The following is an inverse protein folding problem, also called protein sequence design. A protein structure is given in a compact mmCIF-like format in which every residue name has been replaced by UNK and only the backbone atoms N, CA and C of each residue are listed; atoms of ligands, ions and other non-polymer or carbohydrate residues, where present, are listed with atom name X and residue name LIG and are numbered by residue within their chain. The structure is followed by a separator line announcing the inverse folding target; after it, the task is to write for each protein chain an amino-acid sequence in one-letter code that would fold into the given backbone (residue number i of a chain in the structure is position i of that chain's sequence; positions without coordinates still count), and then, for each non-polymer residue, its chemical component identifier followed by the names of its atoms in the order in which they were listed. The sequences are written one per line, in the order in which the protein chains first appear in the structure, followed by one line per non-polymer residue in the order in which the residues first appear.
data_IF_394533742930
#
_entry.id   IF_394533742930
#
_cell.length_a   1.000
_cell.length_b   1.000
_cell.length_c   1.000
_cell.angle_alpha   90.00
_cell.angle_beta   90.00
_cell.angle_gamma   90.00
#
_symmetry.space_group_name_H-M   'P 1'
#
loop_
_entity.id
_entity.type
_entity.pdbx_description
1 polymer ?
#
# COMPACT_ATOMS: atom_id res chain seq x y z
N UNK A 1 -79.03 -38.43 -35.33
CA UNK A 1 -77.37 -39.02 -35.16
C UNK A 1 -76.92 -37.77 -35.01
N UNK A 2 -75.99 -37.56 -34.02
CA UNK A 2 -75.49 -38.52 -33.47
C UNK A 2 -75.07 -37.52 -32.13
N UNK A 3 -74.99 -38.37 -30.91
CA UNK A 3 -74.88 -37.75 -29.54
C UNK A 3 -74.06 -38.44 -28.66
N UNK A 4 -72.95 -38.00 -28.49
CA UNK A 4 -71.42 -38.32 -27.40
C UNK A 4 -70.51 -37.59 -27.73
N UNK A 5 -69.50 -37.21 -27.06
CA UNK A 5 -69.25 -37.99 -25.18
C UNK A 5 -69.10 -37.14 -24.57
N UNK A 6 -70.18 -36.62 -23.51
CA UNK A 6 -70.03 -35.95 -22.25
C UNK A 6 -69.89 -37.25 -20.93
N UNK A 7 -68.58 -37.78 -21.31
CA UNK A 7 -68.19 -38.33 -19.44
C UNK A 7 -66.40 -38.85 -20.30
N UNK A 8 -65.56 -38.12 -19.32
CA UNK A 8 -65.12 -38.55 -18.36
C UNK A 8 -63.68 -37.56 -18.95
N UNK A 9 -63.53 -36.44 -17.97
CA UNK A 9 -62.31 -35.42 -17.31
C UNK A 9 -62.86 -34.84 -15.70
N UNK A 10 -63.40 -35.61 -14.95
CA UNK A 10 -63.39 -35.76 -13.53
C UNK A 10 -62.86 -36.54 -12.98
N UNK A 11 -61.13 -36.23 -13.01
CA UNK A 11 -60.22 -37.44 -12.48
C UNK A 11 -59.88 -36.31 -11.52
N UNK A 12 -60.50 -36.65 -10.26
CA UNK A 12 -59.60 -36.29 -8.80
C UNK A 12 -58.54 -35.83 -8.72
N UNK A 13 -58.85 -34.09 -8.68
CA UNK A 13 -58.32 -33.62 -7.48
C UNK A 13 -58.58 -34.11 -5.98
N UNK A 14 -58.40 -34.97 -5.60
CA UNK A 14 -58.80 -35.43 -4.54
C UNK A 14 -57.64 -34.81 -3.39
N UNK A 15 -57.50 -33.43 -3.63
CA UNK A 15 -56.54 -32.62 -2.14
C UNK A 15 -56.16 -33.60 -0.91
N UNK A 16 -55.38 -34.43 -1.18
CA UNK A 16 -54.91 -34.92 0.24
C UNK A 16 -54.18 -34.35 0.80
N UNK A 17 -55.10 -33.77 1.67
CA UNK A 17 -54.72 -33.79 2.92
C UNK A 17 -54.00 -33.87 3.74
N UNK A 18 -53.00 -34.08 3.43
CA UNK A 18 -51.81 -34.76 4.15
C UNK A 18 -51.50 -33.75 5.40
N UNK A 19 -52.45 -33.35 6.32
CA UNK A 19 -51.68 -32.72 7.53
C UNK A 19 -50.71 -32.36 7.73
N UNK A 20 -50.55 -31.69 7.24
CA UNK A 20 -48.49 -30.56 7.37
C UNK A 20 -48.42 -31.08 8.74
N UNK A 21 -47.69 -31.74 9.55
CA UNK A 21 -47.13 -31.94 10.88
C UNK A 21 -45.89 -31.00 10.67
N UNK A 22 -46.58 -29.80 11.55
CA UNK A 22 -45.94 -28.66 11.64
C UNK A 22 -44.51 -29.57 12.65
N UNK A 23 -43.23 -28.82 12.32
CA UNK A 23 -41.89 -29.34 13.00
C UNK A 23 -42.38 -29.24 14.32
N UNK A 24 -41.47 -30.25 14.98
CA UNK A 24 -41.55 -30.71 16.48
C UNK A 24 -40.86 -29.32 16.69
N UNK A 25 -40.63 -29.09 18.29
CA UNK A 25 -40.01 -27.72 18.89
C UNK A 25 -38.55 -28.50 19.25
N UNK A 26 -38.30 -30.04 19.10
CA UNK A 26 -37.10 -30.58 19.22
C UNK A 26 -36.08 -29.91 18.06
N UNK A 27 -36.83 -30.51 16.76
CA UNK A 27 -36.08 -30.18 15.23
C UNK A 27 -35.53 -28.93 14.78
N UNK A 28 -36.91 -27.78 15.14
CA UNK A 28 -36.40 -26.34 15.61
C UNK A 28 -34.94 -25.83 16.03
N UNK A 29 -34.59 -26.52 17.46
CA UNK A 29 -34.00 -26.08 18.37
C UNK A 29 -32.63 -27.00 17.72
N UNK A 30 -32.86 -28.12 16.91
CA UNK A 30 -31.52 -28.25 16.47
C UNK A 30 -31.21 -27.72 15.42
N UNK A 31 -31.93 -27.10 14.68
CA UNK A 31 -31.73 -26.18 13.21
C UNK A 31 -31.24 -24.87 13.67
N UNK A 32 -31.47 -24.84 14.88
CA UNK A 32 -30.95 -23.21 15.38
C UNK A 32 -29.53 -23.46 15.97
N UNK A 33 -29.26 -24.41 16.73
CA UNK A 33 -27.99 -25.08 17.03
C UNK A 33 -26.87 -25.20 15.62
N UNK A 34 -27.32 -26.16 14.67
CA UNK A 34 -26.31 -25.72 13.40
C UNK A 34 -26.00 -24.65 12.96
N UNK A 35 -27.14 -24.27 12.82
CA UNK A 35 -26.69 -22.90 12.26
C UNK A 35 -26.05 -21.45 13.35
N UNK A 36 -26.13 -21.50 14.60
CA UNK A 36 -25.00 -20.88 15.25
C UNK A 36 -23.81 -21.82 14.76
N UNK A 37 -23.28 -22.98 15.03
CA UNK A 37 -22.08 -23.36 14.76
C UNK A 37 -21.59 -22.57 13.22
N UNK A 38 -22.27 -22.86 12.70
CA UNK A 38 -21.87 -22.71 11.05
C UNK A 38 -21.80 -20.91 10.95
N UNK A 39 -22.72 -20.15 11.68
CA UNK A 39 -22.08 -18.70 10.96
C UNK A 39 -21.49 -18.61 12.40
N UNK A 40 -20.79 -18.89 13.50
CA UNK A 40 -19.82 -18.87 14.56
C UNK A 40 -18.07 -19.47 13.70
N UNK A 41 -18.36 -20.37 12.41
CA UNK A 41 -17.46 -20.24 11.88
C UNK A 41 -16.76 -19.58 10.97
N UNK A 42 -17.96 -19.47 9.85
CA UNK A 42 -17.72 -18.24 9.18
C UNK A 42 -17.15 -17.19 9.96
N UNK A 43 -17.80 -16.31 11.25
CA UNK A 43 -17.47 -15.12 11.31
C UNK A 43 -15.97 -15.53 12.13
N UNK A 44 -15.14 -16.87 12.14
CA UNK A 44 -14.25 -17.07 12.82
C UNK A 44 -13.21 -16.83 11.53
N UNK A 45 -13.46 -17.90 10.56
CA UNK A 45 -12.58 -17.21 9.31
C UNK A 45 -12.42 -16.17 8.41
N UNK A 46 -13.89 -15.37 8.81
CA UNK A 46 -13.22 -13.34 8.42
C UNK A 46 -12.64 -12.86 9.52
N UNK A 47 -12.49 -13.19 10.85
CA UNK A 47 -11.41 -12.59 12.07
C UNK A 47 -10.34 -13.13 11.72
N UNK A 48 -9.76 -14.35 11.03
CA UNK A 48 -8.77 -14.91 10.70
C UNK A 48 -8.53 -14.17 9.13
N UNK A 49 -8.91 -13.97 7.96
CA UNK A 49 -8.24 -13.36 6.98
C UNK A 49 -8.16 -11.60 7.36
N UNK A 50 -9.15 -11.26 8.66
CA UNK A 50 -8.44 -9.68 8.64
C UNK A 50 -7.74 -9.52 9.38
N UNK A 51 -7.17 -10.31 10.26
CA UNK A 51 -5.77 -10.43 11.16
C UNK A 51 -5.03 -10.76 10.32
N UNK A 52 -4.98 -11.47 9.46
CA UNK A 52 -3.60 -11.94 8.18
C UNK A 52 -3.54 -10.65 7.61
N UNK A 53 -4.31 -9.81 7.09
CA UNK A 53 -4.55 -8.46 6.13
C UNK A 53 -4.32 -7.40 7.19
N UNK A 54 -3.92 -7.38 8.37
CA UNK A 54 -4.18 -5.89 9.12
C UNK A 54 -2.47 -5.89 9.29
N UNK A 55 -1.32 -6.51 9.04
CA UNK A 55 -0.17 -6.43 8.93
C UNK A 55 0.60 -5.42 7.73
N UNK A 56 -0.38 -5.08 7.31
CA UNK A 56 0.11 -4.10 6.06
C UNK A 56 -0.71 -2.59 6.16
N UNK A 57 -1.87 -2.85 7.50
CA UNK A 57 -2.13 -1.27 8.39
C UNK A 57 -1.36 -0.99 9.25
N UNK A 58 -0.60 -1.70 10.22
CA UNK A 58 0.77 -1.63 10.89
C UNK A 58 1.70 -0.90 10.27
N UNK A 59 2.06 -1.46 9.34
CA UNK A 59 2.98 -0.94 8.19
C UNK A 59 2.87 0.59 7.75
N UNK A 60 0.98 1.04 7.33
CA UNK A 60 0.83 2.10 7.04
C UNK A 60 0.82 2.87 8.36
N UNK A 61 0.69 2.33 9.27
CA UNK A 61 0.90 3.19 10.36
C UNK A 61 1.73 3.79 11.25
N UNK A 62 3.05 3.11 10.91
CA UNK A 62 4.28 2.98 11.39
C UNK A 62 4.83 3.85 10.39
N UNK A 63 4.67 4.09 8.78
CA UNK A 63 5.18 4.80 8.08
C UNK A 63 4.65 6.38 8.21
N UNK A 64 3.73 6.26 8.64
CA UNK A 64 2.58 7.78 8.79
C UNK A 64 3.28 8.20 9.81
N UNK A 65 3.65 7.46 11.27
CA UNK A 65 4.47 7.91 12.10
C UNK A 65 5.73 7.97 11.89
N UNK A 66 6.46 7.89 11.11
CA UNK A 66 7.62 7.91 10.92
C UNK A 66 7.69 8.89 9.98
N UNK A 67 6.96 9.40 8.97
CA UNK A 67 6.91 10.55 7.88
C UNK A 67 6.51 12.00 9.40
N UNK A 68 5.73 11.74 10.17
CA UNK A 68 5.04 13.35 11.03
C UNK A 68 6.43 13.27 11.56
N UNK A 69 7.50 12.17 11.81
CA UNK A 69 8.55 12.31 12.71
C UNK A 69 9.61 13.09 11.70
N UNK A 70 9.92 12.64 10.78
CA UNK A 70 10.58 13.59 9.78
C UNK A 70 10.70 14.57 9.58
N UNK A 71 8.99 15.10 9.23
CA UNK A 71 8.59 16.47 8.93
C UNK A 71 8.77 17.65 10.76
N UNK A 72 9.13 16.71 11.55
CA UNK A 72 9.13 17.28 12.88
C UNK A 72 10.52 17.67 12.92
N UNK A 73 11.47 16.84 13.09
CA UNK A 73 12.87 17.27 12.62
C UNK A 73 13.33 17.72 11.79
N UNK A 74 12.49 18.16 10.51
CA UNK A 74 12.92 18.97 9.73
C UNK A 74 12.09 20.41 10.30
N UNK A 75 11.20 20.52 10.81
CA UNK A 75 10.63 21.44 11.20
C UNK A 75 11.47 22.41 12.49
N UNK A 76 12.27 21.74 13.29
CA UNK A 76 12.96 21.67 14.76
C UNK A 76 14.27 22.31 13.63
N UNK A 77 14.41 23.84 14.53
CA UNK A 77 15.68 24.67 14.46
C UNK A 77 16.64 24.10 14.92
N UNK A 78 18.19 24.23 14.21
CA UNK A 78 18.89 23.69 14.43
C UNK A 78 19.83 23.89 15.94
N UNK A 79 19.20 24.72 16.95
CA UNK A 79 19.88 25.58 17.73
C UNK A 79 18.86 24.85 19.05
N UNK A 80 17.69 24.06 18.65
CA UNK A 80 16.83 23.19 19.08
C UNK A 80 17.60 22.55 20.35
N UNK A 81 17.85 22.72 22.17
CA UNK A 81 18.39 21.94 22.83
C UNK A 81 17.93 20.26 22.95
N UNK A 82 16.41 20.30 22.58
CA UNK A 82 16.44 19.00 22.62
C UNK A 82 16.68 17.58 20.87
N UNK A 83 17.74 18.61 20.43
CA UNK A 83 18.25 18.15 18.99
C UNK A 83 19.89 16.99 20.03
N UNK A 84 20.48 18.02 20.98
CA UNK A 84 21.48 17.85 21.72
C UNK A 84 21.37 16.47 23.39
N UNK A 85 20.26 16.21 23.43
CA UNK A 85 19.57 15.44 24.99
C UNK A 85 19.55 14.18 24.85
N UNK A 86 19.89 13.64 23.34
CA UNK A 86 20.03 11.97 23.41
C UNK A 86 21.49 11.38 23.37
N UNK A 87 22.56 11.75 23.01
CA UNK A 87 23.80 11.02 23.03
C UNK A 87 23.95 10.65 24.79
N UNK A 88 23.22 11.08 25.73
CA UNK A 88 23.76 10.92 27.29
C UNK A 88 22.73 9.62 27.71
N UNK A 89 21.67 9.36 27.17
CA UNK A 89 20.94 8.21 27.74
C UNK A 89 20.99 7.06 27.09
N UNK A 90 21.98 6.25 26.47
CA UNK A 90 22.29 5.62 26.04
C UNK A 90 22.22 4.48 27.82
N UNK A 91 22.24 4.84 28.87
CA UNK A 91 22.29 3.80 29.99
C UNK A 91 20.94 3.87 30.97
N UNK A 92 19.67 4.55 30.64
CA UNK A 92 18.26 4.67 31.30
C UNK A 92 17.65 2.99 30.57
N UNK A 93 17.75 1.94 30.94
CA UNK A 93 17.34 0.76 31.63
C UNK A 93 15.62 1.01 30.98
N UNK A 94 15.91 0.47 29.85
CA UNK A 94 14.31 -0.52 29.43
C UNK A 94 14.07 -1.32 30.02
N UNK A 95 13.22 -0.48 31.28
CA UNK A 95 12.72 -1.73 32.10
C UNK A 95 11.14 -1.71 31.67
N UNK A 96 11.28 -2.62 30.95
CA UNK A 96 10.35 -3.58 30.65
C UNK A 96 10.18 -4.35 31.73
N UNK A 97 9.59 -4.17 32.94
CA UNK A 97 9.04 -4.16 34.31
C UNK A 97 7.99 -5.17 33.41
N UNK A 98 8.30 -6.91 33.02
CA UNK A 98 7.92 -7.96 32.92
C UNK A 98 7.27 -8.58 34.54
N UNK A 99 6.28 -8.00 34.67
CA UNK A 99 5.57 -8.61 36.05
C UNK A 99 5.66 -9.82 36.33
N UNK A 100 6.90 -10.00 36.61
CA UNK A 100 6.16 -11.58 36.75
C UNK A 100 5.22 -12.08 37.96
N UNK A 101 4.03 -12.33 37.57
CA UNK A 101 2.77 -12.49 38.30
C UNK A 101 3.25 -13.59 39.31
N UNK A 102 3.16 -14.86 40.19
CA UNK A 102 3.19 -15.38 40.90
C UNK A 102 2.00 -16.64 40.43
N UNK A 103 2.64 -17.45 39.96
CA UNK A 103 1.83 -19.15 40.22
C UNK A 103 0.43 -18.64 41.41
N UNK A 104 -1.20 -17.90 40.48
CA UNK A 104 -2.06 -18.94 41.12
C UNK A 104 -3.18 -19.29 40.41
N UNK A 105 -3.58 -20.18 40.56
CA UNK A 105 -4.87 -20.45 39.89
C UNK A 105 -6.19 -20.20 39.87
N UNK A 106 -6.88 -20.80 38.82
CA UNK A 106 -8.91 -20.29 39.00
C UNK A 106 -9.33 -19.03 38.56
N UNK A 107 -10.15 -19.11 37.12
CA UNK A 107 -11.08 -18.38 36.90
C UNK A 107 -11.45 -17.54 35.95
N UNK A 108 -12.10 -18.06 35.07
CA UNK A 108 -13.09 -17.53 34.22
C UNK A 108 -13.20 -15.73 34.47
N UNK A 109 -13.45 -14.53 33.55
CA UNK A 109 -14.69 -13.86 33.63
C UNK A 109 -14.00 -12.82 32.71
N UNK A 110 -14.66 -12.25 31.76
CA UNK A 110 -14.61 -10.94 31.04
C UNK A 110 -14.10 -9.73 31.43
N UNK A 111 -13.08 -8.74 30.57
CA UNK A 111 -13.64 -7.48 30.36
C UNK A 111 -12.82 -7.02 29.50
N UNK A 112 -13.49 -6.39 28.66
CA UNK A 112 -12.39 -5.13 27.80
C UNK A 112 -12.47 -4.06 28.61
N UNK A 113 -10.87 -3.52 28.19
CA UNK A 113 -10.60 -2.11 28.85
C UNK A 113 -10.60 -1.35 28.12
N UNK A 114 -11.19 -0.33 27.71
CA UNK A 114 -11.07 0.85 27.04
C UNK A 114 -10.60 1.86 27.59
N UNK A 115 -9.13 2.03 26.55
CA UNK A 115 -8.68 3.23 26.59
C UNK A 115 -8.68 4.22 26.17
N UNK A 116 -9.44 5.48 27.35
CA UNK A 116 -9.49 6.70 27.28
C UNK A 116 -8.48 7.45 26.66
N UNK A 117 -8.25 8.31 25.51
CA UNK A 117 -7.15 9.43 25.44
C UNK A 117 -7.44 10.54 26.21
N UNK A 118 -6.93 10.85 26.96
CA UNK A 118 -7.19 12.50 27.37
C UNK A 118 -6.39 13.53 27.00
N UNK A 119 -7.35 14.44 25.93
CA UNK A 119 -7.36 15.69 25.40
C UNK A 119 -6.79 16.92 26.83
N UNK A 120 -5.77 17.64 26.71
CA UNK A 120 -5.20 18.85 27.16
C UNK A 120 -5.10 19.91 26.44
N UNK A 121 -5.81 20.80 26.57
CA UNK A 121 -5.89 22.32 25.97
C UNK A 121 -5.10 22.89 26.51
N UNK A 122 -4.58 23.69 25.38
CA UNK A 122 -3.75 25.27 25.07
C UNK A 122 -3.46 26.28 24.02
N UNK A 123 -4.13 27.18 24.08
CA UNK A 123 -3.99 28.17 23.36
C UNK A 123 -2.93 29.51 24.25
N UNK A 124 -2.42 30.28 23.21
CA UNK A 124 -2.96 31.15 22.70
C UNK A 124 -3.08 31.65 21.14
N UNK A 125 -3.69 33.12 20.93
CA UNK A 125 -3.97 33.35 19.62
C UNK A 125 -3.16 33.82 19.36
N UNK A 126 -2.45 34.39 17.77
CA UNK A 126 -2.16 35.28 17.24
C UNK A 126 -2.42 35.55 15.56
N UNK A 127 -2.97 36.67 14.93
CA UNK A 127 -4.08 37.48 14.06
C UNK A 127 -3.38 37.44 12.42
N UNK A 128 -4.01 37.60 11.54
CA UNK A 128 -4.17 37.78 10.37
C UNK A 128 -3.47 37.60 9.22
N UNK A 129 -5.06 36.93 8.38
CA UNK A 129 -4.66 37.57 6.72
C UNK A 129 -4.18 36.03 5.48
N UNK A 130 -4.69 35.73 4.94
CA UNK A 130 -4.92 35.19 3.55
C UNK A 130 -6.20 33.86 3.77
N UNK A 131 -7.27 34.42 2.80
CA UNK A 131 -8.09 33.60 2.62
C UNK A 131 -7.75 32.88 0.87
N UNK A 132 -7.84 31.40 0.89
CA UNK A 132 -7.85 30.40 0.05
C UNK A 132 -8.54 29.25 0.80
N UNK A 133 -9.91 28.54 -0.02
CA UNK A 133 -10.57 27.20 -0.27
C UNK A 133 -10.19 26.66 0.96
N UNK A 134 -11.14 25.95 1.43
CA UNK A 134 -11.36 24.99 2.53
C UNK A 134 -11.64 23.52 1.62
N UNK A 135 -11.68 22.59 1.89
CA UNK A 135 -11.88 20.86 1.26
C UNK A 135 -12.99 21.02 2.32
N UNK A 136 -14.45 20.61 1.86
CA UNK A 136 -15.31 20.00 2.66
C UNK A 136 -14.86 18.83 3.20
N UNK A 137 -14.61 18.38 4.25
CA UNK A 137 -14.95 17.20 5.41
C UNK A 137 -16.68 17.15 5.61
N UNK A 138 -17.24 16.73 5.07
CA UNK A 138 -18.57 16.22 5.27
C UNK A 138 -18.53 15.89 6.91
N UNK A 139 -18.75 16.15 7.79
CA UNK A 139 -19.08 15.87 9.17
C UNK A 139 -20.18 14.87 8.81
N UNK A 140 -19.86 13.59 8.96
CA UNK A 140 -21.21 12.62 8.95
C UNK A 140 -21.35 12.46 10.68
N UNK A 141 -21.91 13.33 11.23
CA UNK A 141 -22.50 13.23 12.65
C UNK A 141 -23.64 12.54 12.52
N UNK A 142 -23.51 11.46 12.99
CA UNK A 142 -24.45 9.97 12.94
C UNK A 142 -24.63 10.40 14.29
N UNK A 143 -26.14 11.36 14.19
CA UNK A 143 -27.15 11.67 15.34
C UNK A 143 -27.86 10.17 15.57
N UNK A 144 -27.42 9.63 16.55
CA UNK A 144 -28.31 8.33 16.82
C UNK A 144 -29.30 9.26 17.77
N UNK A 145 -30.81 9.58 17.23
CA UNK A 145 -31.26 9.87 17.72
C UNK A 145 -32.68 9.38 19.25
N UNK A 146 -32.29 8.93 20.01
CA UNK A 146 -32.73 8.74 21.17
C UNK A 146 -34.43 9.13 20.91
N UNK A 147 -34.95 8.33 20.32
CA UNK A 147 -36.87 8.19 20.77
C UNK A 147 -36.79 7.72 21.65
N UNK A 148 -37.25 7.79 23.15
CA UNK A 148 -37.80 7.66 23.96
C UNK A 148 -38.95 8.70 24.42
N UNK A 149 -40.51 8.25 23.26
CA UNK A 149 -41.39 9.38 24.22
C UNK A 149 -42.86 8.40 23.42
N UNK A 150 -43.72 7.79 24.75
CA UNK A 150 -44.65 7.42 24.78
C UNK A 150 -45.57 6.65 24.37
N UNK A 151 -46.00 6.00 25.11
CA UNK A 151 -46.72 4.71 24.51
C UNK A 151 -48.36 4.65 24.41
N UNK A 152 -48.76 4.96 23.56
CA UNK A 152 -50.46 5.43 23.12
C UNK A 152 -50.96 3.91 23.85
N UNK A 153 -51.71 3.91 24.80
CA UNK A 153 -52.64 3.05 25.50
C UNK A 153 -53.12 2.42 24.40
N UNK A 154 -53.14 1.28 23.50
CA UNK A 154 -53.42 0.09 23.06
C UNK A 154 -54.69 -0.30 23.71
N UNK A 155 -56.12 0.10 22.90
CA UNK A 155 -57.17 -0.51 23.14
C UNK A 155 -57.08 -1.83 23.08
N UNK A 156 -57.43 -2.98 23.65
CA UNK A 156 -57.51 -4.22 22.95
C UNK A 156 -58.48 -4.68 22.47
N UNK A 157 -58.52 -4.44 21.32
CA UNK A 157 -59.15 -5.35 20.33
C UNK A 157 -58.66 -6.86 19.86
N UNK A 158 -59.67 -7.81 20.46
CA UNK A 158 -59.52 -8.98 20.81
C UNK A 158 -60.15 -9.49 19.07
N UNK A 159 -59.09 -9.68 18.16
CA UNK A 159 -59.30 -10.09 17.48
C UNK A 159 -58.83 -11.60 17.74
N UNK A 160 -59.14 -13.22 17.13
CA UNK A 160 -59.05 -14.24 17.51
C UNK A 160 -58.23 -14.70 16.18
N UNK A 161 -57.03 -13.56 15.95
CA UNK A 161 -56.30 -14.22 15.39
C UNK A 161 -55.45 -15.64 15.52
N UNK A 162 -55.85 -16.98 14.91
CA UNK A 162 -55.23 -18.24 14.82
C UNK A 162 -53.89 -17.56 14.81
N UNK A 163 -52.85 -17.91 15.58
CA UNK A 163 -51.30 -17.68 15.67
C UNK A 163 -50.95 -19.12 15.00
N UNK A 164 -50.77 -18.85 13.51
CA UNK A 164 -49.61 -19.69 12.47
C UNK A 164 -48.76 -19.46 12.55
N UNK A 165 -48.69 -20.58 13.63
CA UNK A 165 -47.05 -21.09 13.63
C UNK A 165 -45.88 -21.14 12.09
N UNK A 166 -44.67 -20.57 12.33
CA UNK A 166 -43.91 -20.37 11.07
C UNK A 166 -43.67 -21.69 10.61
N UNK A 167 -44.25 -21.69 9.13
CA UNK A 167 -44.06 -23.29 8.41
C UNK A 167 -42.51 -23.48 8.27
N UNK A 168 -41.79 -24.66 8.54
CA UNK A 168 -40.64 -24.98 8.07
C UNK A 168 -40.08 -24.26 7.16
N UNK A 169 -41.16 -24.92 5.91
CA UNK A 169 -40.48 -24.75 4.55
C UNK A 169 -39.78 -22.90 4.66
N UNK A 170 -40.51 -22.41 5.07
CA UNK A 170 -40.45 -20.90 5.45
C UNK A 170 -39.21 -20.67 6.08
N UNK A 171 -38.74 -21.36 7.09
CA UNK A 171 -37.49 -21.38 7.66
C UNK A 171 -36.37 -21.91 6.65
N UNK A 172 -36.55 -22.76 5.99
CA UNK A 172 -35.76 -23.47 5.38
C UNK A 172 -35.10 -22.96 4.00
N UNK A 173 -36.60 -22.22 3.38
CA UNK A 173 -35.99 -20.96 2.41
C UNK A 173 -35.41 -19.51 3.18
N UNK A 174 -35.63 -19.38 4.65
CA UNK A 174 -35.01 -18.48 4.46
C UNK A 174 -33.44 -18.92 5.54
N UNK A 175 -32.95 -19.56 5.87
CA UNK A 175 -31.93 -20.13 5.72
C UNK A 175 -30.98 -20.79 4.32
N UNK A 176 -31.50 -21.39 3.36
CA UNK A 176 -31.00 -21.11 1.73
C UNK A 176 -31.03 -19.98 1.69
N UNK A 177 -31.83 -19.03 1.39
CA UNK A 177 -31.64 -17.65 0.85
C UNK A 177 -30.36 -16.82 1.56
N UNK A 178 -30.34 -17.02 3.12
CA UNK A 178 -29.12 -16.24 3.76
C UNK A 178 -28.12 -16.38 3.67
N UNK A 179 -27.70 -18.12 3.50
CA UNK A 179 -26.09 -18.68 3.06
C UNK A 179 -26.04 -18.40 1.72
N UNK A 180 -26.94 -18.69 0.64
CA UNK A 180 -26.97 -17.89 -0.28
C UNK A 180 -26.30 -16.38 -0.67
N UNK A 181 -26.76 -15.11 -0.05
CA UNK A 181 -26.57 -13.86 0.22
C UNK A 181 -25.37 -13.96 0.67
N UNK A 182 -24.86 -14.65 1.61
CA UNK A 182 -23.47 -14.77 2.49
C UNK A 182 -22.33 -15.45 1.70
N UNK A 183 -22.62 -16.21 1.10
CA UNK A 183 -21.83 -16.55 0.36
C UNK A 183 -21.28 -15.63 -0.70
N UNK A 184 -22.42 -15.09 -1.72
CA UNK A 184 -21.82 -14.27 -2.87
C UNK A 184 -21.06 -13.04 -2.00
N UNK A 185 -21.67 -12.53 -0.73
CA UNK A 185 -20.86 -11.55 -0.26
C UNK A 185 -19.40 -11.33 0.18
N UNK A 186 -19.31 -12.78 0.49
CA UNK A 186 -17.94 -13.45 0.83
C UNK A 186 -16.86 -13.43 -0.57
N UNK A 187 -17.57 -13.81 -1.72
CA UNK A 187 -16.92 -13.60 -2.44
C UNK A 187 -16.51 -12.14 -2.92
N UNK A 188 -17.36 -11.58 -3.12
CA UNK A 188 -17.52 -10.00 -3.19
C UNK A 188 -16.37 -9.25 -2.64
N UNK A 189 -16.07 -9.34 -1.08
CA UNK A 189 -15.39 -9.30 -0.17
C UNK A 189 -13.96 -9.39 -0.18
N UNK A 190 -13.66 -10.88 -1.02
CA UNK A 190 -12.53 -11.53 -1.10
C UNK A 190 -11.93 -10.81 -1.96
N UNK A 191 -12.68 -10.76 -3.35
CA UNK A 191 -12.23 -9.78 -4.27
C UNK A 191 -11.43 -8.48 -4.02
N UNK A 192 -12.32 -7.46 -3.44
CA UNK A 192 -12.17 -6.66 -2.77
C UNK A 192 -10.82 -5.88 -2.37
N UNK A 193 -10.76 -7.51 -1.62
CA UNK A 193 -9.34 -7.42 -0.43
C UNK A 193 -7.99 -7.55 -1.66
N UNK A 194 -8.11 -8.71 -2.34
CA UNK A 194 -6.92 -9.01 -3.69
C UNK A 194 -6.73 -7.48 -4.38
N UNK A 195 -7.43 -6.71 -4.69
CA UNK A 195 -7.73 -5.53 -5.31
C UNK A 195 -6.84 -4.75 -4.18
N UNK A 196 -7.03 -4.17 -3.12
CA UNK A 196 -6.57 -3.76 -2.14
C UNK A 196 -5.25 -3.93 -1.93
N UNK A 197 -4.82 -5.09 -1.60
CA UNK A 197 -3.29 -5.84 -1.21
C UNK A 197 -2.26 -5.26 -2.55
N UNK A 198 -3.02 -5.33 -3.88
CA UNK A 198 -1.78 -5.09 -5.34
C UNK A 198 -2.06 -3.81 -5.35
N UNK A 199 -3.00 -3.07 -4.60
CA UNK A 199 -2.56 -1.55 -4.35
C UNK A 199 -1.59 -1.01 -4.32
N UNK A 200 -1.68 -1.51 -2.50
CA UNK A 200 -0.87 -1.79 -1.19
C UNK A 200 0.68 -1.58 -1.77
N UNK A 201 1.20 -2.71 -2.34
CA UNK A 201 2.34 -3.33 -3.16
C UNK A 201 2.88 -2.44 -4.39
N UNK A 202 1.97 -2.03 -5.12
CA UNK A 202 1.81 -0.87 -5.54
C UNK A 202 2.63 0.33 -5.38
N UNK A 203 2.22 0.86 -4.42
CA UNK A 203 1.90 2.20 -3.99
C UNK A 203 3.47 2.27 -2.87
N UNK A 204 3.80 1.03 -2.18
CA UNK A 204 5.22 0.47 -1.55
C UNK A 204 6.35 0.56 -2.40
N UNK A 205 5.81 -0.11 -3.68
CA UNK A 205 7.25 -0.49 -4.15
C UNK A 205 7.37 1.18 -5.23
N UNK A 206 6.35 1.78 -5.37
CA UNK A 206 6.35 3.31 -6.41
C UNK A 206 6.91 4.38 -5.12
N UNK A 207 6.54 4.22 -4.17
CA UNK A 207 7.90 5.14 -2.35
C UNK A 207 8.99 4.74 -2.81
N UNK A 208 9.16 3.44 -2.51
CA UNK A 208 10.94 3.01 -3.19
C UNK A 208 11.47 3.36 -4.29
N UNK A 209 11.06 3.27 -5.02
CA UNK A 209 11.45 3.77 -6.65
C UNK A 209 12.03 5.18 -6.41
N UNK A 210 10.77 6.29 -6.11
CA UNK A 210 10.99 7.32 -5.89
C UNK A 210 12.10 7.85 -5.40
N UNK A 211 12.23 7.27 -4.06
CA UNK A 211 13.28 7.07 -2.51
C UNK A 211 14.48 7.35 -3.62
N UNK A 212 14.82 5.86 -4.01
CA UNK A 212 16.22 5.42 -4.52
C UNK A 212 16.41 6.54 -5.69
N UNK A 213 15.13 6.68 -6.48
CA UNK A 213 15.55 7.73 -7.83
C UNK A 213 16.43 9.29 -7.10
N UNK A 214 15.82 9.70 -5.91
CA UNK A 214 16.20 10.76 -5.92
C UNK A 214 17.45 11.05 -5.16
N UNK A 215 17.36 9.52 -4.46
CA UNK A 215 19.22 9.50 -4.48
C UNK A 215 20.53 9.33 -5.29
N UNK A 216 19.59 8.55 -6.30
CA UNK A 216 20.62 8.49 -7.62
C UNK A 216 20.64 9.95 -8.04
N UNK A 217 19.67 10.46 -8.55
CA UNK A 217 19.45 11.67 -9.20
C UNK A 217 20.49 12.75 -8.64
N UNK A 218 20.09 12.78 -7.37
CA UNK A 218 21.42 13.82 -6.20
C UNK A 218 23.15 13.16 -5.84
N UNK A 219 23.29 12.04 -6.30
CA UNK A 219 24.82 11.37 -6.20
C UNK A 219 25.42 11.81 -7.68
N UNK A 220 24.56 11.40 -8.63
CA UNK A 220 25.46 11.41 -10.21
C UNK A 220 24.56 12.85 -10.70
N UNK A 221 24.25 13.71 -9.82
CA UNK A 221 24.83 14.89 -9.97
C UNK A 221 26.06 15.78 -9.41
N UNK A 222 26.05 15.22 -8.73
CA UNK A 222 28.05 15.36 -7.97
C UNK A 222 28.83 14.36 -8.77
N UNK A 223 28.60 13.15 -9.60
CA UNK A 223 29.77 12.56 -10.34
C UNK A 223 30.68 14.03 -11.14
N UNK A 224 31.75 13.67 -11.09
CA UNK A 224 33.37 14.29 -11.14
C UNK A 224 33.34 15.88 -10.70
N UNK A 225 33.13 15.52 -9.46
CA UNK A 225 33.37 16.53 -8.55
C UNK A 225 34.33 16.85 -8.25
N UNK A 226 35.67 17.84 -8.30
CA UNK A 226 36.80 17.99 -7.88
C UNK A 226 37.71 16.31 -8.57
N UNK A 227 36.97 16.61 -10.11
CA UNK A 227 37.69 15.61 -10.76
C UNK A 227 38.56 16.03 -12.09
N UNK A 228 39.05 15.84 -13.03
CA UNK A 228 39.77 16.56 -14.40
C UNK A 228 38.69 15.65 -15.06
N UNK A 229 37.88 14.18 -15.17
CA UNK A 229 36.71 14.29 -15.91
C UNK A 229 35.14 14.22 -15.67
N UNK A 230 34.49 13.72 -16.38
CA UNK A 230 32.51 13.96 -15.79
C UNK A 230 32.79 12.92 -14.59
N UNK A 231 32.94 12.22 -14.02
CA UNK A 231 33.75 11.18 -13.21
C UNK A 231 32.87 9.45 -13.30
N UNK A 232 32.16 9.88 -14.33
CA UNK A 232 32.03 8.63 -14.84
C UNK A 232 33.41 7.33 -15.38
N UNK A 233 32.57 5.96 -14.47
CA UNK A 233 33.96 4.76 -14.77
C UNK A 233 32.92 4.08 -16.09
N UNK A 234 33.57 4.24 -17.23
CA UNK A 234 32.78 3.59 -18.39
C UNK A 234 32.50 2.21 -18.69
N UNK A 235 33.66 1.37 -17.68
CA UNK A 235 33.97 0.07 -17.73
C UNK A 235 32.88 -0.87 -16.90
N UNK A 236 31.81 0.18 -15.85
CA UNK A 236 31.37 -0.09 -14.75
C UNK A 236 29.89 0.19 -15.02
N UNK A 237 29.88 1.26 -15.71
CA UNK A 237 28.76 2.15 -16.06
C UNK A 237 27.91 1.20 -17.46
N UNK A 238 26.75 0.68 -17.71
CA UNK A 238 26.24 -0.04 -18.24
C UNK A 238 24.59 0.87 -18.56
N UNK A 239 23.88 -0.03 -19.24
CA UNK A 239 22.04 0.57 -19.65
C UNK A 239 21.22 0.20 -17.87
N UNK A 240 22.36 -0.81 -17.19
CA UNK A 240 21.59 -1.31 -15.56
C UNK A 240 22.19 -0.89 -14.66
N UNK A 241 23.75 -0.13 -14.74
CA UNK A 241 24.16 0.32 -13.86
C UNK A 241 25.16 1.57 -13.88
N UNK A 242 25.68 2.19 -12.67
CA UNK A 242 26.64 3.31 -13.83
C UNK A 242 27.31 3.38 -12.07
N UNK A 243 28.52 3.46 -12.37
CA UNK A 243 29.43 3.91 -11.45
C UNK A 243 30.25 5.19 -11.43
N UNK A 244 29.84 6.38 -10.22
CA UNK A 244 30.67 7.40 -10.54
C UNK A 244 31.17 7.82 -9.64
N UNK A 245 32.50 8.66 -9.52
CA UNK A 245 33.44 9.28 -8.35
C UNK A 245 33.38 10.52 -8.72
N UNK A 246 33.50 11.25 -7.53
CA UNK A 246 33.47 12.94 -6.49
C UNK A 246 34.31 12.63 -6.04
N UNK A 247 35.14 13.53 -5.67
CA UNK A 247 36.49 13.82 -4.99
C UNK A 247 35.73 14.96 -3.84
N UNK A 248 34.76 14.48 -2.78
CA UNK A 248 33.97 14.53 -1.83
C UNK A 248 35.06 16.02 -0.70
N UNK A 249 36.36 15.31 -0.74
CA UNK A 249 37.11 16.29 0.17
C UNK A 249 37.79 17.48 -0.08
N UNK A 250 37.67 17.42 -1.46
CA UNK A 250 37.96 19.17 -1.95
C UNK A 250 37.22 20.13 -1.40
N UNK A 251 35.97 19.93 -1.37
CA UNK A 251 35.24 20.64 -0.23
C UNK A 251 35.62 21.26 0.70
N UNK A 252 36.51 20.45 1.85
CA UNK A 252 37.46 20.75 2.69
C UNK A 252 38.61 22.02 2.62
N UNK A 253 38.97 21.74 1.18
CA UNK A 253 40.12 22.42 1.31
C UNK A 253 41.49 21.63 0.63
N UNK A 254 41.23 20.47 0.41
CA UNK A 254 42.31 19.64 0.02
C UNK A 254 42.34 19.44 -1.45
N UNK A 255 43.20 20.38 -1.69
CA UNK A 255 44.01 20.57 -3.37
C UNK A 255 44.36 19.95 -4.07
N UNK A 256 44.71 18.82 -3.25
CA UNK A 256 46.01 17.54 -3.58
C UNK A 256 45.52 16.09 -4.28
N UNK A 257 44.41 16.11 -3.60
CA UNK A 257 43.51 14.46 -4.28
C UNK A 257 43.42 14.87 -5.24
N UNK A 258 43.39 14.06 -6.24
CA UNK A 258 42.79 14.47 -7.43
C UNK A 258 41.70 12.20 -7.31
N UNK A 259 42.09 11.80 -6.42
CA UNK A 259 41.60 10.12 -5.58
C UNK A 259 40.42 10.14 -5.30
N UNK A 260 39.28 9.89 -5.38
CA UNK A 260 38.50 9.43 -4.89
C UNK A 260 38.27 8.04 -4.13
N UNK A 261 39.05 8.06 -2.95
CA UNK A 261 39.51 7.48 -1.98
C UNK A 261 38.72 7.15 -0.53
N UNK A 262 37.79 7.97 -0.68
CA UNK A 262 37.43 7.92 0.95
C UNK A 262 35.77 7.66 0.80
N UNK A 263 35.07 7.16 1.79
CA UNK A 263 33.53 6.84 1.89
C UNK A 263 32.72 7.77 1.03
N UNK A 264 32.07 7.08 0.53
CA UNK A 264 30.68 7.52 -0.95
C UNK A 264 31.39 8.76 -1.50
N UNK A 265 32.73 8.58 -2.02
CA UNK A 265 33.35 8.87 -3.06
C UNK A 265 33.19 8.07 -4.23
N UNK A 266 33.63 6.99 -4.29
CA UNK A 266 32.98 5.85 -5.74
C UNK A 266 31.95 4.94 -5.30
N UNK A 267 30.86 5.39 -5.79
CA UNK A 267 29.91 4.70 -5.33
C UNK A 267 29.41 3.91 -6.94
N UNK A 268 28.83 2.97 -6.69
CA UNK A 268 28.08 1.95 -7.88
C UNK A 268 26.93 1.91 -7.71
N UNK A 269 25.73 2.48 -8.86
CA UNK A 269 24.49 1.69 -8.47
C UNK A 269 24.06 0.78 -9.77
N UNK A 270 23.42 -0.27 -9.48
CA UNK A 270 22.94 -1.42 -10.18
C UNK A 270 21.62 -1.82 -10.05
N UNK A 271 20.90 -2.24 -10.80
CA UNK A 271 19.98 -3.44 -10.91
C UNK A 271 20.43 -4.73 -10.60
N UNK A 272 20.21 -5.25 -9.77
CA UNK A 272 20.09 -6.81 -9.22
C UNK A 272 19.01 -7.57 -9.74
N UNK A 273 18.85 -8.27 -10.85
CA UNK A 273 18.00 -9.23 -10.83
C UNK A 273 18.47 -10.87 -9.84
N UNK A 274 17.58 -11.42 -9.47
CA UNK A 274 17.45 -12.67 -8.82
C UNK A 274 15.85 -12.85 -8.58
N UNK A 275 15.53 -13.80 -7.71
CA UNK A 275 13.91 -14.52 -7.35
C UNK A 275 12.90 -12.75 -7.14
N UNK A 276 13.64 -11.66 -6.83
CA UNK A 276 13.35 -10.22 -6.88
C UNK A 276 14.59 -9.48 -7.33
N UNK A 277 13.97 -8.18 -7.85
CA UNK A 277 14.50 -6.87 -8.57
C UNK A 277 14.93 -5.89 -7.63
N UNK A 278 15.94 -5.62 -7.37
CA UNK A 278 16.59 -4.65 -6.50
C UNK A 278 17.62 -3.38 -7.36
N UNK A 279 17.55 -1.87 -6.72
CA UNK A 279 18.37 -1.22 -6.76
C UNK A 279 19.12 -1.17 -5.79
N UNK A 280 20.51 -1.77 -5.82
CA UNK A 280 21.88 -1.76 -4.94
C UNK A 280 22.71 -0.80 -4.92
N UNK A 281 22.75 0.04 -4.03
CA UNK A 281 23.96 0.94 -4.00
C UNK A 281 25.38 0.63 -3.62
N UNK A 282 26.18 0.66 -4.07
CA UNK A 282 27.64 -0.14 -3.47
C UNK A 282 28.79 0.98 -3.27
N UNK A 283 29.39 1.69 -2.33
CA UNK A 283 30.16 2.32 -2.00
C UNK A 283 31.49 1.51 -1.67
N UNK A 284 32.35 1.74 -3.28
CA UNK A 284 33.18 0.74 -3.79
C UNK A 284 34.63 1.01 -2.72
N UNK A 285 34.57 1.86 -1.87
CA UNK A 285 36.11 2.23 -1.56
C UNK A 285 35.91 1.76 -0.18
N UNK A 286 34.72 1.28 0.30
CA UNK A 286 34.73 0.81 1.66
C UNK A 286 33.94 -0.66 2.15
N UNK A 287 35.15 -1.65 1.13
CA UNK A 287 34.77 -2.72 1.03
C UNK A 287 33.24 -3.20 0.30
N UNK A 288 33.04 -2.53 -0.52
CA UNK A 288 31.77 -2.87 -1.51
C UNK A 288 30.61 -2.52 -0.48
N UNK A 289 30.52 -1.71 0.37
CA UNK A 289 29.48 -1.16 1.58
C UNK A 289 28.12 -1.28 1.07
N UNK A 290 27.16 -2.35 0.62
CA UNK A 290 26.02 -2.49 -0.08
C UNK A 290 24.88 -1.95 0.61
N UNK A 291 24.18 -1.47 -0.07
CA UNK A 291 22.43 -0.69 0.13
C UNK A 291 21.27 -1.16 -0.43
N UNK A 292 20.08 -1.68 0.26
CA UNK A 292 19.17 -1.80 -1.17
C UNK A 292 18.74 -0.53 -0.80
N UNK A 293 18.22 -0.18 -1.76
CA UNK A 293 17.47 1.04 -2.33
C UNK A 293 15.74 0.85 -2.35
N UNK A 294 15.90 0.08 -3.37
CA UNK A 294 14.34 0.17 -3.98
C UNK A 294 14.00 -1.73 -3.99
N UNK A 295 13.04 -1.80 -3.33
CA UNK A 295 12.66 -3.52 -4.04
C UNK A 295 11.51 -3.75 -4.84
N UNK A 296 11.31 -4.71 -5.77
CA UNK A 296 10.36 -4.70 -6.71
C UNK A 296 10.43 -3.58 -8.09
N UNK A 297 11.11 -3.45 -8.66
CA UNK A 297 12.10 -2.60 -9.58
C UNK A 297 12.14 -3.73 -10.87
N UNK A 298 11.49 -3.86 -11.82
CA UNK A 298 11.65 -4.81 -12.57
C UNK A 298 12.72 -3.94 -14.03
N UNK A 299 12.92 -2.62 -14.01
CA UNK A 299 14.10 -2.28 -15.22
C UNK A 299 14.38 -1.10 -14.62
N UNK A 300 15.82 -0.30 -15.10
CA UNK A 300 16.37 0.37 -14.79
C UNK A 300 17.19 0.55 -15.81
N UNK A 301 17.09 1.73 -16.73
CA UNK A 301 17.70 2.09 -17.62
C UNK A 301 18.33 3.74 -17.78
N UNK A 302 19.46 3.46 -17.74
CA UNK A 302 20.39 4.69 -17.95
C UNK A 302 20.89 5.04 -19.14
N UNK A 303 20.24 6.52 -19.35
CA UNK A 303 21.05 6.98 -20.66
C UNK A 303 21.58 7.60 -21.02
N UNK A 304 22.81 8.07 -21.60
CA UNK A 304 23.87 9.24 -21.68
C UNK A 304 24.33 10.12 -22.80
N UNK A 305 24.21 11.50 -22.60
CA UNK A 305 23.87 12.45 -23.63
C UNK A 305 25.12 13.33 -23.47
N UNK A 306 25.81 13.91 -24.36
CA UNK A 306 26.51 15.07 -24.91
C UNK A 306 25.99 16.37 -23.91
N UNK A 307 24.69 16.42 -24.20
CA UNK A 307 24.21 17.52 -24.03
C UNK A 307 22.52 17.34 -23.35
N UNK A 308 21.85 18.58 -23.29
CA UNK A 308 20.40 18.03 -22.51
C UNK A 308 19.47 17.92 -23.62
N UNK A 309 18.81 17.11 -23.57
CA UNK A 309 18.00 16.22 -24.74
C UNK A 309 16.60 16.20 -24.45
N UNK A 310 15.57 16.12 -25.31
CA UNK A 310 14.18 15.95 -25.02
C UNK A 310 13.58 14.78 -25.25
N UNK A 311 12.74 14.17 -24.66
CA UNK A 311 12.35 12.75 -24.92
C UNK A 311 10.87 12.69 -24.42
N UNK A 312 10.10 11.13 -24.72
CA UNK A 312 8.45 10.82 -24.90
C UNK A 312 9.06 9.55 -23.88
N UNK A 313 8.22 9.72 -22.88
CA UNK A 313 7.87 8.67 -21.81
C UNK A 313 6.89 7.75 -22.31
N UNK A 314 6.99 6.46 -23.17
CA UNK A 314 6.04 5.75 -23.22
C UNK A 314 5.20 4.62 -22.60
N UNK A 315 3.72 4.80 -22.24
CA UNK A 315 3.10 3.90 -21.46
C UNK A 315 3.29 1.94 -22.55
N UNK A 316 3.58 2.29 -23.51
CA UNK A 316 3.41 0.82 -24.63
C UNK A 316 4.74 0.40 -24.67
N UNK A 317 5.85 1.38 -24.50
CA UNK A 317 7.13 0.54 -24.83
C UNK A 317 7.76 -0.52 -23.66
N UNK A 318 7.04 -2.37 -24.43
CA UNK A 318 8.06 -3.22 -23.51
C UNK A 318 9.08 -2.96 -22.23
N UNK A 319 10.04 -2.04 -22.95
CA UNK A 319 11.47 -2.04 -22.07
C UNK A 319 11.15 -0.62 -21.43
N UNK A 320 10.11 -0.25 -20.95
CA UNK A 320 10.17 1.23 -19.47
C UNK A 320 11.65 2.04 -20.36
N UNK A 321 11.56 2.63 -21.02
CA UNK A 321 12.28 3.53 -21.58
C UNK A 321 11.87 5.16 -22.13
N UNK A 322 12.86 5.83 -22.57
CA UNK A 322 12.80 6.75 -22.83
C UNK A 322 12.57 6.80 -24.96
N UNK A 323 12.13 7.94 -25.50
CA UNK A 323 11.92 7.55 -26.86
C UNK A 323 11.91 9.30 -27.40
N UNK A 324 12.22 8.96 -28.61
CA UNK A 324 12.26 10.06 -29.76
C UNK A 324 12.93 11.18 -28.80
N UNK A 325 14.15 10.91 -28.67
CA UNK A 325 14.79 11.82 -27.92
C UNK A 325 15.70 12.56 -29.00
N UNK A 326 15.36 14.23 -28.49
CA UNK A 326 15.87 15.04 -29.48
C UNK A 326 16.37 16.66 -28.76
N UNK A 327 17.30 17.30 -29.63
CA UNK A 327 17.83 18.20 -29.01
C UNK A 327 17.05 19.42 -28.94
N UNK A 328 17.73 20.76 -28.57
CA UNK A 328 16.31 21.63 -28.55
C UNK A 328 15.86 22.32 -29.61
N UNK A 329 16.78 22.12 -30.59
CA UNK A 329 16.35 22.27 -31.84
C UNK A 329 15.28 21.12 -32.76
N UNK A 330 15.05 20.09 -32.14
CA UNK A 330 14.19 18.91 -32.59
C UNK A 330 14.67 17.92 -33.57
N UNK A 331 16.31 17.94 -33.46
CA UNK A 331 17.05 17.13 -34.59
C UNK A 331 17.19 15.76 -33.38
N UNK A 332 17.26 14.26 -34.27
CA UNK A 332 17.12 13.28 -33.32
C UNK A 332 18.93 13.17 -32.80
N UNK A 333 19.00 12.55 -31.48
CA UNK A 333 20.35 12.67 -30.57
C UNK A 333 20.47 11.38 -30.62
N UNK A 334 21.51 10.60 -30.56
CA UNK A 334 22.36 9.51 -30.09
C UNK A 334 22.72 9.46 -28.99
N UNK A 335 22.87 8.36 -28.56
CA UNK A 335 23.84 8.36 -26.94
C UNK A 335 25.36 8.87 -27.18
N UNK A 336 25.66 8.91 -26.07
CA UNK A 336 27.35 9.17 -26.01
C UNK A 336 28.16 7.71 -26.39
N UNK A 337 28.90 7.50 -27.44
CA UNK A 337 29.92 6.51 -27.58
C UNK A 337 30.64 6.33 -26.47
N UNK A 338 31.38 6.94 -25.64
CA UNK A 338 32.10 6.91 -24.61
C UNK A 338 31.35 7.77 -23.29
N UNK A 339 31.08 7.44 -22.49
CA UNK A 339 30.15 7.41 -21.47
C UNK A 339 30.89 8.33 -20.13
N UNK A 340 32.52 9.03 -20.29
CA UNK A 340 33.39 9.79 -19.95
C UNK A 340 32.97 11.11 -21.07
N UNK A 341 32.48 10.81 -21.61
CA UNK A 341 31.49 12.66 -22.71
C UNK A 341 30.27 12.83 -22.59
N UNK A 342 29.75 12.22 -21.07
CA UNK A 342 28.41 12.45 -21.01
C UNK A 342 28.76 13.95 -20.45
N UNK A 343 27.32 14.57 -20.31
CA UNK A 343 27.04 15.93 -19.65
C UNK A 343 25.69 15.63 -18.76
N UNK A 344 24.85 14.86 -19.67
CA UNK A 344 23.29 14.62 -19.38
C UNK A 344 23.03 13.23 -18.91
N UNK A 345 22.41 12.84 -18.25
CA UNK A 345 22.16 11.84 -17.54
C UNK A 345 20.33 11.36 -17.37
N UNK A 346 19.91 10.44 -18.31
CA UNK A 346 18.36 10.44 -18.00
C UNK A 346 18.44 8.78 -16.89
N UNK A 347 17.50 8.92 -16.35
CA UNK A 347 17.66 7.41 -15.47
C UNK A 347 15.73 7.58 -15.54
N UNK A 348 15.52 5.94 -16.32
CA UNK A 348 14.14 5.27 -15.86
C UNK A 348 14.30 3.70 -14.98
N UNK A 349 13.11 4.14 -14.71
CA UNK A 349 12.93 2.85 -13.36
C UNK A 349 11.54 2.75 -13.64
N UNK A 350 11.46 1.30 -13.77
CA UNK A 350 9.73 0.89 -13.79
C UNK A 350 9.52 0.34 -12.72
N UNK A 351 8.30 0.23 -12.46
CA UNK A 351 7.49 -0.65 -11.53
C UNK A 351 6.44 -1.24 -11.76
N UNK A 352 6.37 -2.58 -12.11
CA UNK A 352 5.54 -3.36 -12.95
C UNK A 352 4.97 -4.45 -11.82
N UNK A 353 3.38 -4.20 -12.13
CA UNK A 353 2.67 -5.60 -11.27
C UNK A 353 2.38 -6.40 -12.03
N UNK A 354 2.59 -7.60 -12.14
CA UNK A 354 1.92 -8.64 -13.43
C UNK A 354 0.76 -8.95 -12.67
N UNK A 355 0.15 -9.06 -14.03
CA UNK A 355 -1.01 -9.45 -14.15
C UNK A 355 -1.89 -10.89 -13.08
N UNK A 356 -2.79 -10.76 -12.36
CA UNK A 356 -3.54 -11.60 -11.77
C UNK A 356 -4.27 -12.37 -12.89
N UNK A 357 -4.66 -13.56 -12.67
CA UNK A 357 -5.65 -14.84 -13.30
C UNK A 357 -5.12 -14.70 -14.92
N UNK A 358 -6.46 -15.66 -15.79
CA UNK A 358 -5.73 -15.23 -16.95
C UNK A 358 -7.09 -14.20 -17.45
N UNK A 359 -7.28 -13.59 -18.46
CA UNK A 359 -8.04 -12.53 -19.53
C UNK A 359 -9.46 -13.55 -19.87
N UNK A 360 -10.40 -12.67 -19.46
CA UNK A 360 -11.77 -13.80 -19.18
C UNK A 360 -12.14 -13.95 -17.93
N UNK A 361 -11.10 -14.73 -17.11
CA UNK A 361 -11.92 -14.75 -16.01
C UNK A 361 -12.72 -14.04 -14.78
N UNK A 362 -13.03 -14.33 -13.60
CA UNK A 362 -13.62 -13.39 -12.56
C UNK A 362 -12.38 -13.15 -11.61
N UNK A 363 -12.19 -11.64 -11.63
CA UNK A 363 -11.15 -11.29 -10.83
C UNK A 363 -9.32 -11.06 -11.40
N UNK A 364 -9.63 -11.71 -13.00
CA UNK A 364 -8.65 -11.27 -14.03
C UNK A 364 -8.49 -9.04 -13.36
N UNK A 365 -7.26 -9.50 -13.31
CA UNK A 365 -6.82 -7.98 -12.90
C UNK A 365 -5.89 -7.80 -14.06
N UNK A 366 -5.26 -6.86 -15.08
CA UNK A 366 -4.66 -6.41 -16.35
C UNK A 366 -2.84 -6.14 -15.41
N UNK A 367 -2.04 -6.24 -15.94
CA UNK A 367 -0.49 -5.74 -15.66
C UNK A 367 -0.63 -4.17 -15.53
N UNK A 368 -0.47 -3.84 -14.10
CA UNK A 368 -0.37 -1.95 -14.18
C UNK A 368 1.38 -1.65 -13.89
N UNK A 369 1.58 -0.94 -15.18
CA UNK A 369 2.73 -0.67 -15.19
C UNK A 369 3.21 1.26 -14.86
N UNK A 370 4.42 1.75 -13.77
CA UNK A 370 3.93 3.02 -13.77
C UNK A 370 5.80 3.24 -13.77
N UNK A 371 6.18 4.30 -14.55
CA UNK A 371 8.29 4.76 -15.04
C UNK A 371 7.75 6.01 -14.32
N UNK A 372 8.93 5.68 -13.46
CA UNK A 372 9.57 6.73 -13.60
C UNK A 372 10.97 7.46 -14.05
N UNK A 373 10.62 8.68 -14.50
CA UNK A 373 12.23 9.10 -15.04
C UNK A 373 12.66 10.64 -14.41
N UNK A 374 13.98 10.36 -14.42
CA UNK A 374 14.94 11.62 -13.91
C UNK A 374 15.82 11.75 -14.48
N UNK A 375 15.95 13.61 -14.65
CA UNK A 375 17.09 13.76 -15.55
C UNK A 375 18.39 14.75 -14.62
N UNK A 376 19.53 14.29 -15.29
CA UNK A 376 20.61 14.59 -14.05
C UNK A 376 21.72 15.51 -15.32
N UNK A 377 21.56 17.11 -15.00
CA UNK A 377 23.02 17.20 -15.56
C UNK A 377 24.31 16.86 -14.46
N UNK A 378 25.35 16.51 -14.67
CA UNK A 378 26.43 16.53 -14.32
C UNK A 378 27.37 17.66 -13.88
N UNK A 379 27.56 17.99 -12.73
CA UNK A 379 28.38 19.12 -12.33
C UNK A 379 29.68 19.67 -12.93
N UNK A 380 30.35 18.34 -13.11
CA UNK A 380 31.86 18.74 -13.68
C UNK A 380 31.94 18.59 -15.24
N UNK A 381 30.82 18.61 -16.25
CA UNK A 381 30.67 18.28 -17.42
C UNK A 381 31.19 19.24 -18.30
N UNK A 382 31.18 20.91 -18.01
CA UNK A 382 31.97 21.80 -18.69
C UNK A 382 32.63 22.50 -17.53
N UNK A 383 33.77 22.36 -16.62
CA UNK A 383 34.23 22.69 -15.73
C UNK A 383 35.65 22.74 -16.35
N UNK A 384 36.05 23.11 -17.22
CA UNK A 384 37.44 23.47 -17.54
C UNK A 384 37.71 25.05 -17.25
N UNK A 385 37.02 25.74 -16.38
CA UNK A 385 36.95 26.88 -15.67
C UNK A 385 36.04 27.16 -14.81
N UNK A 386 36.69 26.77 -13.30
CA UNK A 386 36.14 27.84 -12.08
C UNK A 386 37.85 27.68 -11.51
#
# INVERSE_FOLDING_TARGET
MELTDRRQNRELTRGDNTSDRGFTLLETSIALVVMMVVTLGTASLFVYAIKNNDGSNDQALALAVAQQRMERLRRTPFNDTSLNTRRNDSLLHVGLRRKRDPENNNRSGHSAKRLCLGQQSGHPRLAAGGAISRPLCGKLTFSIRKQFSEAPSMQTAKSNHSQQGFSLIELVIGIAITLMLTGVASLLLGSAFKIRMRENQKNDALADARRALNLMTREIANSGYALTDNGIVASDSGRNSIRIRANLNAASGETTSNAATDRDEDIKYLLYHDVDSYIVRLDVNVSAQEMILSNRVDNLNIRYYADKVYYTTGSTTEDCDINNVRDAFGNPVDEVLQKSSAKYVIISICVTLPAVSTPGTPGYQPPSRVQLVSDVALRNAELFTY
#
